data_IF_636374469599
#
_entry.id   IF_636374469599
#
_cell.length_a   1.000
_cell.length_b   1.000
_cell.length_c   1.000
_cell.angle_alpha   90.00
_cell.angle_beta   90.00
_cell.angle_gamma   90.00
#
_symmetry.space_group_name_H-M   'P 1'
#
loop_
_entity.id
_entity.type
_entity.pdbx_description
1 polymer ?
#
# COMPACT_ATOMS: atom_id res chain seq x y z
N UNK A 1 -23.57 11.65 4.59
CA UNK A 1 -23.17 10.64 5.89
C UNK A 1 -22.67 9.26 4.82
N UNK A 2 -21.42 9.21 5.51
CA UNK A 2 -20.94 8.18 4.41
C UNK A 2 -21.53 6.72 5.15
N UNK A 3 -21.70 5.64 4.87
CA UNK A 3 -22.55 4.53 4.90
C UNK A 3 -21.17 3.50 4.44
N UNK A 4 -19.75 3.57 5.25
CA UNK A 4 -19.14 2.91 5.64
C UNK A 4 -18.79 2.27 6.34
N UNK A 5 -19.14 2.63 7.37
CA UNK A 5 -18.85 1.90 8.62
C UNK A 5 -20.57 1.47 9.69
N UNK A 6 -20.99 1.15 8.75
CA UNK A 6 -22.13 -0.30 9.85
C UNK A 6 -21.32 -1.27 10.48
N UNK A 7 -21.51 -0.98 11.68
CA UNK A 7 -20.88 -1.48 12.77
C UNK A 7 -21.20 -2.86 12.56
N UNK A 8 -20.49 -3.73 11.93
CA UNK A 8 -20.15 -5.25 11.83
C UNK A 8 -18.44 -5.69 11.43
N UNK A 9 -17.82 -6.54 12.87
CA UNK A 9 -16.60 -7.42 12.66
C UNK A 9 -16.75 -8.09 11.35
N UNK A 10 -16.21 -7.68 10.07
CA UNK A 10 -16.09 -9.05 9.03
C UNK A 10 -16.33 -10.54 9.54
N UNK A 11 -16.61 -11.02 9.13
CA UNK A 11 -17.00 -12.38 9.13
C UNK A 11 -15.25 -12.95 8.64
N UNK A 12 -14.41 -14.05 9.06
CA UNK A 12 -13.36 -14.48 9.31
C UNK A 12 -13.00 -14.63 7.70
N UNK A 13 -13.57 -14.48 6.79
CA UNK A 13 -13.59 -14.53 5.44
C UNK A 13 -12.87 -13.37 4.20
N UNK A 14 -13.55 -12.32 4.67
CA UNK A 14 -12.68 -11.16 3.73
C UNK A 14 -11.60 -11.24 4.17
N UNK A 15 -10.94 -11.21 2.82
CA UNK A 15 -8.93 -11.36 2.50
C UNK A 15 -9.47 -9.86 2.04
N UNK A 16 -8.50 -9.29 1.93
CA UNK A 16 -7.97 -7.88 0.61
C UNK A 16 -6.59 -8.19 0.34
N UNK A 17 -6.28 -8.42 -1.18
CA UNK A 17 -5.31 -8.83 -2.00
C UNK A 17 -5.16 -7.21 -2.32
N UNK A 18 -3.98 -6.38 -2.48
CA UNK A 18 -3.01 -5.22 -2.88
C UNK A 18 -1.95 -5.40 -3.84
N UNK A 19 -1.99 -4.50 -5.13
CA UNK A 19 -0.63 -4.22 -5.55
C UNK A 19 -0.07 -3.31 -5.18
N UNK A 20 1.18 -3.26 -4.37
CA UNK A 20 1.55 -1.51 -3.85
C UNK A 20 2.91 -1.49 -3.87
N UNK A 21 3.98 -0.28 -3.69
CA UNK A 21 5.33 -0.23 -3.51
C UNK A 21 5.68 0.42 -2.12
N UNK A 22 6.76 -0.53 -2.13
CA UNK A 22 7.26 -0.55 -0.77
C UNK A 22 7.93 1.37 -0.34
N UNK A 23 7.36 1.90 0.50
CA UNK A 23 7.67 2.76 1.08
C UNK A 23 9.41 2.93 1.95
N UNK A 24 8.66 2.34 3.00
CA UNK A 24 9.75 1.97 4.11
C UNK A 24 9.30 0.39 4.59
N UNK A 25 10.57 0.18 4.94
CA UNK A 25 10.50 -0.94 6.18
C UNK A 25 11.20 -0.72 7.36
N UNK A 26 10.26 -1.22 8.35
CA UNK A 26 10.41 -1.35 9.76
C UNK A 26 10.72 -2.64 10.58
N UNK A 27 11.54 -3.43 11.06
CA UNK A 27 11.55 -4.14 12.36
C UNK A 27 10.59 -4.01 13.23
N UNK A 28 10.04 -4.73 14.03
CA UNK A 28 9.43 -4.61 14.82
C UNK A 28 9.99 -4.70 16.21
N UNK A 29 10.29 -4.08 17.13
CA UNK A 29 10.99 -3.98 18.31
C UNK A 29 10.90 -5.60 19.28
N UNK A 30 9.84 -6.17 19.10
CA UNK A 30 9.40 -7.88 19.13
C UNK A 30 10.11 -8.79 18.55
N UNK A 31 11.08 -8.12 17.18
CA UNK A 31 11.81 -9.31 16.45
C UNK A 31 10.98 -10.40 15.72
N UNK A 32 9.35 -10.37 15.45
CA UNK A 32 8.45 -10.75 14.71
C UNK A 32 8.13 -10.85 13.97
N UNK A 33 8.02 -9.62 13.63
CA UNK A 33 7.21 -9.01 12.53
C UNK A 33 8.44 -7.75 11.92
N UNK A 34 7.70 -7.67 10.53
CA UNK A 34 7.91 -6.26 9.71
C UNK A 34 6.97 -5.40 9.38
N UNK A 35 6.73 -4.17 9.90
CA UNK A 35 6.16 -3.29 9.51
C UNK A 35 6.47 -2.81 8.00
N UNK A 36 5.67 -2.85 6.95
CA UNK A 36 5.82 -2.39 5.45
C UNK A 36 5.19 -1.07 5.56
N UNK A 37 5.51 0.40 5.14
CA UNK A 37 4.35 1.19 4.84
C UNK A 37 4.36 0.87 3.01
N UNK A 38 3.16 1.60 2.72
CA UNK A 38 3.10 1.33 1.23
C UNK A 38 2.71 1.86 0.38
N UNK A 39 3.00 2.45 -0.86
CA UNK A 39 2.05 3.56 -1.60
C UNK A 39 1.93 2.59 -2.80
N UNK A 40 0.74 3.70 -3.55
CA UNK A 40 0.06 2.92 -4.80
C UNK A 40 1.49 2.30 -5.83
N UNK A 41 0.98 0.68 -6.17
CA UNK A 41 2.17 0.45 -7.04
C UNK A 41 2.36 1.14 -8.39
N UNK A 42 1.60 2.03 -9.03
CA UNK A 42 1.54 2.57 -10.19
C UNK A 42 2.79 3.79 -10.15
N UNK A 43 2.95 4.41 -9.07
CA UNK A 43 4.15 5.20 -8.58
C UNK A 43 5.68 4.58 -8.57
N UNK A 44 5.69 3.39 -8.89
CA UNK A 44 6.85 3.05 -8.97
C UNK A 44 7.79 3.24 -9.89
N UNK A 45 7.62 3.35 -11.18
CA UNK A 45 8.21 4.19 -12.18
C UNK A 45 8.79 5.51 -12.00
N UNK A 46 7.83 6.52 -10.82
CA UNK A 46 8.52 7.97 -10.25
C UNK A 46 8.88 7.77 -8.94
N UNK A 47 9.05 6.48 -8.32
CA UNK A 47 9.38 6.61 -6.94
C UNK A 47 10.27 7.84 -6.17
N UNK A 48 11.31 7.89 -6.85
CA UNK A 48 11.95 8.80 -5.87
C UNK A 48 11.26 10.17 -6.05
N UNK A 49 10.86 10.71 -7.21
CA UNK A 49 9.82 11.79 -7.52
C UNK A 49 9.13 12.01 -6.11
N UNK A 50 7.89 10.43 -6.37
CA UNK A 50 6.83 10.40 -4.98
C UNK A 50 7.13 10.84 -4.00
N UNK A 51 8.32 9.99 -3.49
CA UNK A 51 8.94 9.93 -1.75
C UNK A 51 9.27 11.69 -1.22
N UNK A 52 10.40 12.57 -2.47
CA UNK A 52 10.00 13.94 -2.08
C UNK A 52 8.38 14.62 -2.11
N UNK A 53 7.63 13.88 -2.86
CA UNK A 53 6.25 14.85 -2.58
C UNK A 53 5.80 14.45 -1.42
N UNK A 54 5.81 13.27 -0.97
CA UNK A 54 5.35 12.69 0.47
C UNK A 54 6.09 13.34 1.76
N UNK A 55 7.54 13.91 1.50
CA UNK A 55 7.74 14.48 2.22
C UNK A 55 7.84 15.80 2.87
N UNK A 56 7.39 16.16 2.00
CA UNK A 56 6.75 18.02 1.96
C UNK A 56 5.35 17.75 2.16
N UNK A 57 4.68 16.82 2.19
CA UNK A 57 3.12 16.92 2.49
C UNK A 57 2.69 16.92 3.75
N UNK A 58 2.08 17.57 4.47
CA UNK A 58 1.43 17.23 5.58
C UNK A 58 1.05 16.37 5.95
N UNK A 59 1.55 16.05 7.27
CA UNK A 59 0.52 14.38 8.23
C UNK A 59 -0.18 13.47 7.45
N UNK A 60 -0.81 14.68 7.53
CA UNK A 60 -2.58 14.14 7.43
C UNK A 60 -2.67 13.72 5.87
N UNK A 61 -2.33 14.41 5.24
CA UNK A 61 -2.25 14.29 3.39
C UNK A 61 -1.47 13.18 3.22
N UNK A 62 -0.81 12.86 3.70
CA UNK A 62 0.83 11.80 3.41
C UNK A 62 -0.12 10.70 4.11
N UNK A 63 -0.36 10.69 5.23
CA UNK A 63 -0.72 9.28 6.09
C UNK A 63 -2.29 8.74 4.75
N UNK A 64 -3.12 10.00 4.17
CA UNK A 64 -4.25 9.11 3.15
C UNK A 64 -3.72 8.47 2.27
N UNK A 65 -2.20 8.48 1.99
CA UNK A 65 -1.67 8.05 0.51
C UNK A 65 -0.80 6.57 0.90
N UNK A 66 -0.94 6.44 2.46
CA UNK A 66 -0.15 5.01 2.14
C UNK A 66 -1.07 3.52 3.05
N UNK A 67 -0.79 2.75 2.41
CA UNK A 67 -1.03 1.70 3.60
C UNK A 67 0.10 1.07 4.47
N UNK A 68 -0.21 1.08 5.41
CA UNK A 68 0.58 0.17 6.53
C UNK A 68 0.67 -0.85 6.85
N UNK A 69 1.10 -2.52 6.64
CA UNK A 69 0.87 -3.86 6.95
C UNK A 69 1.99 -3.93 7.63
N UNK A 70 1.44 -5.10 8.82
CA UNK A 70 2.02 -5.66 9.78
C UNK A 70 2.34 -7.32 9.11
N UNK A 71 3.36 -7.40 8.34
CA UNK A 71 3.96 -8.62 8.14
C UNK A 71 4.38 -10.09 9.73
N UNK A 72 3.75 -10.54 9.67
CA UNK A 72 4.08 -11.13 11.15
C UNK A 72 4.58 -12.48 10.54
N UNK A 73 5.90 -12.71 11.35
CA UNK A 73 7.18 -13.54 10.98
C UNK A 73 6.49 -14.98 10.54
N UNK A 74 7.26 -15.97 10.20
CA UNK A 74 6.62 -17.66 10.30
C UNK A 74 6.37 -18.24 11.66
N UNK A 75 5.88 -18.59 12.52
CA UNK A 75 5.68 -19.59 13.53
C UNK A 75 6.91 -20.19 13.82
N UNK A 76 7.22 -21.05 12.52
CA UNK A 76 8.00 -22.31 12.06
C UNK A 76 9.50 -21.25 11.69
N UNK A 77 10.13 -21.11 12.47
CA UNK A 77 11.90 -20.50 12.11
C UNK A 77 12.52 -21.05 11.47
N UNK A 78 12.68 -22.09 10.33
CA UNK A 78 13.33 -23.09 9.37
C UNK A 78 12.63 -22.10 8.16
N UNK A 79 11.57 -21.25 7.90
CA UNK A 79 10.67 -20.96 7.23
C UNK A 79 11.15 -19.51 6.94
N UNK A 80 11.89 -18.68 5.87
CA UNK A 80 12.62 -17.61 5.78
C UNK A 80 11.72 -16.72 6.11
N UNK A 81 12.63 -15.46 7.02
CA UNK A 81 11.55 -13.50 6.44
C UNK A 81 11.34 -13.51 5.73
N UNK A 82 10.12 -12.82 5.31
CA UNK A 82 9.85 -11.98 4.48
C UNK A 82 10.95 -10.67 4.22
N UNK A 83 11.29 -10.31 3.07
CA UNK A 83 12.70 -9.26 2.89
C UNK A 83 11.92 -8.18 1.76
N UNK A 84 11.60 -7.21 2.47
CA UNK A 84 10.55 -6.25 1.74
C UNK A 84 12.16 -5.49 1.14
N UNK A 85 11.83 -5.56 0.16
CA UNK A 85 13.13 -3.83 -0.56
C UNK A 85 12.08 -2.67 -1.15
N UNK A 86 13.10 -1.42 -0.45
CA UNK A 86 12.51 -0.30 -0.89
C UNK A 86 12.16 0.52 -2.53
N UNK A 87 11.06 0.46 -3.05
CA UNK A 87 10.90 0.68 -4.38
C UNK A 87 10.61 -0.48 -5.24
N UNK A 88 10.11 -1.58 -4.56
CA UNK A 88 9.92 -2.63 -5.18
C UNK A 88 8.11 -2.32 -4.93
N UNK A 89 7.84 -3.54 -5.81
CA UNK A 89 6.53 -3.32 -6.15
C UNK A 89 6.07 -5.14 -5.14
N UNK A 90 5.14 -4.83 -4.39
CA UNK A 90 4.65 -6.61 -4.39
C UNK A 90 3.23 -6.59 -4.41
N UNK A 91 2.55 -7.51 -4.36
CA UNK A 91 1.36 -8.30 -4.24
C UNK A 91 1.45 -8.89 -3.04
N UNK A 92 0.30 -8.48 -2.03
CA UNK A 92 -0.01 -9.00 -0.81
C UNK A 92 -1.55 -9.44 -0.57
N UNK A 93 -1.82 -10.91 -0.43
CA UNK A 93 -2.70 -11.17 -0.65
C UNK A 93 -3.12 -11.53 1.12
N UNK A 94 -4.54 -11.94 1.42
CA UNK A 94 -4.74 -12.13 2.81
C UNK A 94 -4.69 -11.37 3.86
N UNK A 95 -4.55 -10.04 3.31
CA UNK A 95 -5.04 -8.50 4.90
C UNK A 95 -5.98 -8.83 5.26
N UNK A 96 -5.44 -8.98 6.81
CA UNK A 96 -6.44 -9.22 7.55
C UNK A 96 -6.03 -8.07 8.40
N UNK A 97 -7.54 -7.91 9.61
CA UNK A 97 -7.68 -6.66 10.29
C UNK A 97 -7.28 -5.03 9.94
N UNK A 98 -7.96 -5.15 8.74
CA UNK A 98 -7.89 -3.35 8.31
C UNK A 98 -8.49 -2.53 8.92
N UNK A 99 -8.07 -1.64 9.45
CA UNK A 99 -8.20 -0.60 10.33
C UNK A 99 -8.18 0.77 9.65
N UNK A 100 -9.02 1.79 9.92
CA UNK A 100 -8.33 2.79 9.79
C UNK A 100 -8.25 3.48 11.30
N UNK A 101 -6.66 3.86 11.49
CA UNK A 101 -6.40 3.93 13.03
C UNK A 101 -5.56 5.94 12.44
N UNK A 102 -5.44 6.80 13.54
CA UNK A 102 -5.01 8.37 13.42
C UNK A 102 -4.57 8.39 11.71
N UNK A 103 -5.88 8.51 10.76
CA UNK A 103 -5.84 8.74 9.36
C UNK A 103 -5.09 7.89 8.17
N UNK A 104 -4.50 6.87 9.00
CA UNK A 104 -3.98 6.05 7.96
C UNK A 104 -4.65 4.51 7.70
N UNK A 105 -4.67 3.99 7.22
CA UNK A 105 -5.37 2.46 6.71
C UNK A 105 -4.41 1.90 7.26
N UNK A 106 -4.29 0.91 8.05
CA UNK A 106 -3.23 -0.55 8.81
C UNK A 106 -3.88 -1.59 8.81
N UNK A 107 -3.02 -2.49 8.68
CA UNK A 107 -3.60 -3.70 8.15
C UNK A 107 -2.30 -5.16 8.49
N UNK A 108 -2.85 -6.46 8.36
CA UNK A 108 -1.71 -7.50 8.75
C UNK A 108 -1.48 -8.14 7.95
N UNK A 109 -0.58 -9.16 8.03
CA UNK A 109 -0.21 -10.45 7.22
C UNK A 109 0.48 -11.10 8.10
N UNK A 110 0.03 -12.76 8.24
CA UNK A 110 0.63 -13.69 8.49
C UNK A 110 1.38 -14.45 7.73
N UNK A 111 2.85 -13.91 8.07
CA UNK A 111 3.81 -14.80 6.84
C UNK A 111 3.35 -16.46 7.43
N UNK A 112 3.27 -17.25 6.31
CA UNK A 112 3.33 -18.73 6.28
C UNK A 112 4.43 -19.44 5.83
N UNK A 113 5.55 -19.29 5.45
CA UNK A 113 6.59 -19.91 5.26
C UNK A 113 6.12 -20.23 3.91
N UNK A 114 6.53 -21.51 3.38
CA UNK A 114 7.06 -22.31 1.99
C UNK A 114 5.56 -22.66 2.27
N UNK A 115 4.80 -22.53 3.45
CA UNK A 115 3.23 -23.28 3.31
C UNK A 115 2.04 -22.67 2.23
N UNK A 116 2.83 -21.47 2.27
CA UNK A 116 1.86 -20.31 0.85
C UNK A 116 2.79 -19.71 -0.04
N UNK A 117 3.37 -20.05 -0.80
CA UNK A 117 4.24 -19.39 -1.60
C UNK A 117 3.69 -18.32 -2.51
N UNK A 118 1.90 -17.71 -2.05
CA UNK A 118 1.39 -16.89 -3.21
C UNK A 118 0.79 -15.77 -1.86
N UNK A 119 1.30 -15.69 -1.00
CA UNK A 119 1.02 -15.03 0.15
C UNK A 119 1.28 -13.19 -0.36
N UNK A 120 2.73 -13.52 -0.20
CA UNK A 120 3.14 -12.22 -0.93
C UNK A 120 4.35 -12.29 -2.31
N UNK A 121 3.94 -11.29 -3.00
CA UNK A 121 4.45 -11.94 -4.16
C UNK A 121 5.28 -10.73 -4.60
N UNK A 122 6.71 -10.96 -4.73
CA UNK A 122 7.65 -9.73 -5.67
C UNK A 122 7.45 -9.89 -7.41
N UNK A 123 6.98 -8.62 -7.63
CA UNK A 123 7.09 -8.31 -9.12
C UNK A 123 8.32 -7.85 -9.81
N UNK A 124 9.03 -8.58 -10.71
CA UNK A 124 10.42 -8.29 -11.21
C UNK A 124 10.13 -6.82 -11.89
N UNK A 125 9.30 -6.56 -12.30
CA UNK A 125 9.10 -5.15 -13.12
C UNK A 125 7.37 -4.55 -13.28
N UNK A 126 7.58 -3.09 -13.52
CA UNK A 126 6.26 -2.22 -13.35
C UNK A 126 4.98 -3.01 -14.31
N UNK A 127 5.46 -3.46 -15.09
CA UNK A 127 4.39 -3.81 -16.55
C UNK A 127 3.77 -4.93 -16.30
N UNK A 128 4.54 -5.99 -15.59
CA UNK A 128 4.22 -7.40 -14.83
C UNK A 128 3.01 -6.85 -13.25
N UNK A 129 3.47 -5.89 -12.84
CA UNK A 129 2.43 -5.34 -11.37
C UNK A 129 0.94 -4.31 -12.26
N UNK A 130 1.49 -3.75 -13.32
CA UNK A 130 0.05 -3.06 -14.16
C UNK A 130 -0.52 -3.96 -14.47
N UNK A 131 -0.28 -4.79 -15.36
CA UNK A 131 -1.07 -5.83 -16.02
C UNK A 131 -1.63 -7.05 -14.85
N UNK A 132 -1.03 -7.26 -13.87
CA UNK A 132 -1.91 -8.10 -12.37
C UNK A 132 -2.70 -7.57 -12.40
N UNK A 133 -2.47 -5.92 -11.84
CA UNK A 133 -3.44 -4.97 -11.30
C UNK A 133 -4.99 -5.09 -12.31
N UNK A 134 -4.72 -4.94 -13.63
CA UNK A 134 -6.17 -4.86 -14.37
C UNK A 134 -6.65 -6.57 -14.13
N UNK A 135 -6.17 -7.38 -14.36
CA UNK A 135 -6.60 -8.78 -14.49
C UNK A 135 -7.09 -9.16 -13.15
N UNK A 136 -7.42 -8.43 -11.54
CA UNK A 136 -7.36 -8.25 -9.95
C UNK A 136 -8.92 -7.76 -9.79
N UNK A 137 -10.03 -8.15 -9.71
CA UNK A 137 -11.13 -7.99 -9.49
C UNK A 137 -11.05 -6.34 -8.13
N UNK A 138 -10.77 -5.63 -8.75
CA UNK A 138 -10.20 -4.23 -7.83
C UNK A 138 -10.71 -3.82 -6.73
N UNK A 139 -9.71 -4.14 -5.94
CA UNK A 139 -10.01 -3.18 -3.96
C UNK A 139 -9.63 -1.83 -4.58
N UNK A 140 -10.93 -1.40 -4.69
CA UNK A 140 -11.48 0.04 -5.02
C UNK A 140 -10.39 1.02 -4.28
N UNK A 141 -8.88 1.74 -4.14
CA UNK A 141 -8.92 2.69 -4.44
C UNK A 141 -8.63 3.68 -5.02
N UNK A 142 -9.13 4.21 -5.43
CA UNK A 142 -9.39 5.31 -6.15
C UNK A 142 -9.09 6.47 -5.84
N UNK A 143 -6.94 6.98 -6.52
CA UNK A 143 -6.84 8.16 -6.34
C UNK A 143 -7.59 9.24 -7.37
N UNK A 144 -8.61 9.62 -7.84
CA UNK A 144 -9.23 10.65 -7.79
C UNK A 144 -9.18 11.56 -7.22
N UNK A 145 -8.32 12.05 -6.49
CA UNK A 145 -8.50 13.36 -5.49
C UNK A 145 -8.05 14.07 -7.04
N UNK A 146 -8.56 14.71 -8.06
CA UNK A 146 -7.81 15.79 -8.45
C UNK A 146 -7.82 16.96 -7.07
N UNK A 147 -6.22 17.15 -7.09
CA UNK A 147 -5.74 18.30 -6.40
C UNK A 147 -6.39 19.54 -7.10
N UNK A 148 -7.39 20.68 -7.10
CA UNK A 148 -7.86 21.78 -7.60
C UNK A 148 -6.88 22.19 -7.37
N UNK A 149 -5.01 22.21 -6.80
CA UNK A 149 -4.43 23.16 -7.16
C UNK A 149 -3.66 23.42 -8.13
N UNK A 150 -3.84 22.53 -9.60
CA UNK A 150 -3.37 22.16 -10.62
C UNK A 150 -3.66 23.23 -12.27
N UNK A 151 -4.97 24.00 -11.37
CA UNK A 151 -6.40 24.41 -12.24
C UNK A 151 -5.52 26.28 -13.14
N UNK A 152 -4.94 26.75 -11.39
CA UNK A 152 -4.80 28.04 -11.45
C UNK A 152 -3.27 28.44 -12.31
N UNK A 153 -2.07 27.61 -12.38
CA UNK A 153 -1.42 28.11 -13.04
C UNK A 153 -1.10 27.88 -14.86
N UNK A 154 -2.32 27.25 -15.54
CA UNK A 154 -2.64 27.64 -16.66
C UNK A 154 -3.63 28.89 -17.30
N UNK A 155 -4.08 29.79 -16.75
CA UNK A 155 -5.23 30.75 -16.63
C UNK A 155 -3.66 32.27 -17.42
N UNK A 156 -3.21 32.09 -16.53
CA UNK A 156 -2.20 33.33 -16.94
C UNK A 156 -1.29 32.93 -18.37
N UNK A 157 -1.30 32.29 -18.87
CA UNK A 157 -0.13 32.09 -20.08
C UNK A 157 -1.52 32.88 -21.09
N UNK A 158 -2.85 32.39 -21.24
CA UNK A 158 -3.90 32.86 -22.15
C UNK A 158 -4.28 34.22 -22.39
N UNK A 159 -3.74 35.38 -21.52
CA UNK A 159 -4.23 36.45 -21.03
C UNK A 159 -2.67 37.35 -21.24
N UNK A 160 -1.78 36.90 -21.69
CA UNK A 160 -0.86 38.01 -22.46
C UNK A 160 -0.24 37.48 -23.93
N UNK A 161 -1.31 37.03 -24.78
CA UNK A 161 -1.16 36.72 -26.40
C UNK A 161 -2.20 37.25 -26.95
#
# INVERSE_FOLDING_TARGET
VREFVKGDVPAAAVFISVIMCVLTVERLVNNRGTRVTLVDGLMQPHFKAYCRRLEKMDPFRRDARVLQVTVWDPKIRSHGRPRFQTGVVYELKKIHTMKFYHDMVQGSIQSLGTANPGVIQEFADFEMAKRARLDSPAPLFNNQARDPADEDEKEEEEEMM
#
